data_IF_050288191566
#
_entry.id   IF_050288191566
#
_cell.length_a   1.000
_cell.length_b   1.000
_cell.length_c   1.000
_cell.angle_alpha   90.00
_cell.angle_beta   90.00
_cell.angle_gamma   90.00
#
_symmetry.space_group_name_H-M   'P 1'
#
loop_
_entity.id
_entity.type
_entity.pdbx_description
1 polymer ?
#
# COMPACT_ATOMS: atom_id res chain seq x y z
N UNK A 1 -10.44 0.62 19.26
CA UNK A 1 -9.29 -0.11 19.03
C UNK A 1 -9.26 -1.61 18.60
N UNK A 2 -9.86 -2.16 17.13
CA UNK A 2 -9.72 -3.58 16.49
C UNK A 2 -8.21 -4.24 16.99
N UNK A 3 -7.39 -3.52 16.98
CA UNK A 3 -5.57 -3.98 16.62
C UNK A 3 -4.91 -4.17 17.71
N UNK A 4 -6.01 -4.18 19.37
CA UNK A 4 -5.04 -4.59 20.50
C UNK A 4 -4.59 -6.24 20.45
N UNK A 5 -5.68 -7.44 19.92
CA UNK A 5 -5.00 -8.37 19.55
C UNK A 5 -3.42 -8.60 18.56
N UNK A 6 -3.41 -7.56 18.09
CA UNK A 6 -2.36 -7.68 17.27
C UNK A 6 -0.95 -7.07 17.93
N UNK A 7 -1.48 -6.13 18.46
CA UNK A 7 -0.12 -5.20 18.73
C UNK A 7 0.23 -6.25 20.03
N UNK A 8 -0.47 -7.10 20.81
CA UNK A 8 -0.38 -8.60 21.54
C UNK A 8 0.53 -9.53 20.90
N UNK A 9 0.77 -9.59 19.60
CA UNK A 9 1.34 -10.41 19.05
C UNK A 9 2.20 -9.93 18.56
N UNK A 10 2.94 -8.64 18.51
CA UNK A 10 4.25 -7.53 18.11
C UNK A 10 3.66 -7.55 16.54
N UNK A 11 2.41 -7.44 16.36
CA UNK A 11 2.84 -6.70 14.66
C UNK A 11 2.86 -5.44 14.66
N UNK A 12 3.74 -4.90 13.73
CA UNK A 12 3.83 -3.30 13.77
C UNK A 12 2.36 -2.52 13.34
N UNK A 13 1.85 -1.00 13.50
CA UNK A 13 0.67 -0.50 13.56
C UNK A 13 0.94 0.54 12.71
N UNK A 14 0.72 0.90 11.69
CA UNK A 14 0.66 2.13 11.07
C UNK A 14 -0.07 3.21 12.09
N UNK A 15 0.74 3.97 12.51
CA UNK A 15 0.45 5.16 13.35
C UNK A 15 -0.85 6.39 12.50
N UNK A 16 -1.24 6.61 11.37
CA UNK A 16 -2.04 7.22 10.21
C UNK A 16 -3.37 6.53 9.59
N UNK A 17 -3.20 5.20 9.60
CA UNK A 17 -4.14 4.16 9.60
C UNK A 17 -5.15 4.00 10.97
N UNK A 18 -4.35 3.90 12.19
CA UNK A 18 -4.05 3.06 13.25
C UNK A 18 -4.53 1.42 12.90
N UNK A 19 -4.30 0.47 11.88
CA UNK A 19 -4.38 -0.38 11.28
C UNK A 19 -3.08 -1.13 11.48
N UNK A 20 -2.82 -2.38 10.95
CA UNK A 20 -1.26 -3.06 11.04
C UNK A 20 -0.23 -2.77 9.62
N UNK A 21 0.66 -2.76 9.86
CA UNK A 21 1.58 -2.61 8.44
C UNK A 21 1.40 -3.68 7.40
N UNK A 22 0.74 -3.44 6.42
CA UNK A 22 1.05 -4.94 5.76
C UNK A 22 1.64 -4.84 4.04
N UNK A 23 1.78 -6.03 3.90
CA UNK A 23 2.73 -6.08 2.34
C UNK A 23 1.53 -6.36 1.62
N UNK A 24 1.97 -6.40 -0.31
CA UNK A 24 1.38 -6.53 -1.03
C UNK A 24 0.09 -7.53 -0.89
N UNK A 25 -0.14 -8.42 -0.47
CA UNK A 25 -0.59 -9.21 -0.25
C UNK A 25 -1.35 -8.90 1.50
N UNK A 26 -1.54 -8.10 2.06
CA UNK A 26 -2.14 -7.86 3.36
C UNK A 26 -2.06 -8.63 4.54
N UNK A 27 -0.64 -9.08 4.15
CA UNK A 27 0.22 -10.19 5.85
C UNK A 27 0.54 -9.25 6.36
N UNK A 28 0.61 -9.20 7.66
CA UNK A 28 1.15 -7.89 8.93
C UNK A 28 2.64 -8.86 9.00
N UNK A 29 3.06 -7.64 9.51
CA UNK A 29 4.83 -7.97 9.81
C UNK A 29 4.84 -8.94 10.46
N UNK A 30 3.45 -10.12 11.16
CA UNK A 30 3.81 -11.10 11.80
C UNK A 30 3.71 -12.25 10.64
N UNK A 31 4.22 -13.25 10.40
CA UNK A 31 4.30 -13.82 9.37
C UNK A 31 3.14 -15.15 9.51
N UNK A 32 2.71 -15.33 8.55
CA UNK A 32 1.02 -16.21 8.20
C UNK A 32 -0.23 -15.41 8.98
N UNK A 33 0.04 -14.26 9.46
CA UNK A 33 -1.34 -13.26 9.96
C UNK A 33 -1.95 -11.93 8.60
N UNK A 34 -3.24 -12.73 8.08
CA UNK A 34 -3.04 -11.37 7.65
C UNK A 34 -4.53 -10.58 8.07
N UNK A 35 -4.26 -9.37 7.47
CA UNK A 35 -5.62 -8.07 8.23
C UNK A 35 -6.08 -7.70 6.85
N UNK A 36 -7.37 -7.29 6.76
CA UNK A 36 -8.15 -7.24 5.54
C UNK A 36 -9.46 -5.95 5.94
N UNK A 37 -9.80 -5.35 5.01
CA UNK A 37 -10.85 -4.08 5.45
C UNK A 37 -10.31 -3.61 6.12
N UNK A 38 -11.51 -2.62 7.40
CA UNK A 38 -11.49 -1.35 8.10
C UNK A 38 -10.46 -1.88 9.05
N UNK A 39 -9.81 -3.71 9.24
CA UNK A 39 -8.96 -3.37 9.89
C UNK A 39 -7.36 -2.69 9.85
N UNK A 40 -7.70 -2.93 8.45
CA UNK A 40 -5.78 -2.22 7.63
C UNK A 40 -5.91 -0.50 7.66
N UNK A 41 -7.25 -0.10 7.19
CA UNK A 41 -7.44 1.22 6.63
C UNK A 41 -9.22 1.24 6.41
N UNK A 42 -9.46 2.42 6.63
CA UNK A 42 -10.77 2.80 6.38
C UNK A 42 -10.80 3.28 5.21
N UNK A 43 -11.66 2.37 4.38
CA UNK A 43 -12.33 1.92 2.93
C UNK A 43 -13.46 2.86 2.80
N UNK A 44 -13.69 3.49 1.38
CA UNK A 44 -14.56 4.48 1.50
C UNK A 44 -16.32 3.80 0.79
N UNK A 45 -15.56 2.38 0.02
CA UNK A 45 -15.93 1.74 -0.69
C UNK A 45 -15.84 0.22 -0.55
N UNK A 46 -16.83 -0.74 -0.21
CA UNK A 46 -17.13 -1.86 0.12
C UNK A 46 -16.57 -2.63 -0.82
N UNK A 47 -16.24 -2.47 -2.07
CA UNK A 47 -15.64 -3.01 -2.54
C UNK A 47 -14.80 -3.55 -2.66
N UNK A 48 -13.31 -2.34 -2.64
CA UNK A 48 -12.27 -2.03 -2.30
C UNK A 48 -11.69 -2.76 -0.99
N UNK A 49 -13.07 -2.82 -0.08
CA UNK A 49 -12.67 -3.55 1.07
C UNK A 49 -12.53 -5.19 0.75
N UNK A 50 -13.72 -5.58 0.00
CA UNK A 50 -13.96 -6.66 -0.74
C UNK A 50 -12.54 -7.63 -1.39
N UNK A 51 -11.72 -6.42 -2.29
CA UNK A 51 -10.82 -6.68 -2.92
C UNK A 51 -9.99 -6.70 -2.09
N UNK A 52 -9.47 -6.23 -1.09
CA UNK A 52 -8.40 -6.31 -0.11
C UNK A 52 -8.21 -7.89 0.35
N UNK A 53 -9.64 -8.23 0.64
CA UNK A 53 -9.97 -10.33 1.07
C UNK A 53 -9.33 -10.67 0.19
N UNK A 54 -9.65 -10.52 -1.12
CA UNK A 54 -9.83 -11.10 -2.10
C UNK A 54 -7.94 -11.78 -2.58
N UNK A 55 -7.64 -9.93 -2.74
CA UNK A 55 -5.92 -10.28 -2.60
C UNK A 55 -5.08 -11.02 -1.64
N UNK A 56 -5.76 -11.11 -0.03
CA UNK A 56 -5.40 -11.36 0.84
C UNK A 56 -5.11 -13.09 0.92
N UNK A 57 -6.39 -13.86 0.30
CA UNK A 57 -6.52 -15.18 0.34
C UNK A 57 -5.23 -15.71 -0.79
N UNK A 58 -5.06 -14.89 -1.68
CA UNK A 58 -3.81 -15.08 -2.58
C UNK A 58 -2.16 -15.75 -2.04
N UNK A 59 -2.34 -14.17 -1.01
CA UNK A 59 -1.32 -13.71 0.13
C UNK A 59 -1.29 -15.44 1.12
N UNK A 60 -2.17 -15.49 1.36
CA UNK A 60 -2.41 -17.21 2.31
C UNK A 60 -1.58 -18.34 1.63
N UNK A 61 -2.61 -18.84 0.17
CA UNK A 61 -2.17 -19.54 -0.58
C UNK A 61 -0.51 -19.86 -1.09
N UNK A 62 0.01 -18.85 -1.21
CA UNK A 62 1.79 -18.49 -1.13
C UNK A 62 2.37 -18.17 0.05
N UNK A 63 1.63 -17.98 1.43
CA UNK A 63 2.44 -18.70 2.21
C UNK A 63 2.18 -19.82 2.90
N UNK A 64 1.17 -20.54 2.49
CA UNK A 64 0.68 -21.87 2.92
C UNK A 64 1.76 -22.94 1.73
N UNK A 65 2.23 -22.09 0.37
CA UNK A 65 2.46 -23.29 -0.66
C UNK A 65 4.08 -22.58 -0.14
N UNK A 66 4.60 -21.88 0.80
CA UNK A 66 6.00 -21.37 0.55
C UNK A 66 6.91 -20.91 -0.22
N UNK A 67 6.15 -20.06 -0.90
CA UNK A 67 6.61 -19.61 -2.46
C UNK A 67 7.21 -18.62 -1.31
N UNK A 68 8.49 -18.60 -2.20
CA UNK A 68 9.97 -17.20 -1.65
C UNK A 68 9.60 -15.94 -1.70
N UNK A 69 9.91 -14.81 -0.61
CA UNK A 69 9.76 -13.76 -0.66
C UNK A 69 11.58 -13.41 -0.35
N UNK A 70 11.46 -11.65 -1.18
CA UNK A 70 12.76 -11.14 -1.04
C UNK A 70 13.25 -10.90 0.15
N UNK A 71 14.81 -11.25 0.53
CA UNK A 71 15.74 -11.04 1.23
C UNK A 71 15.24 -9.15 1.94
N UNK A 72 14.97 -8.63 0.96
CA UNK A 72 14.84 -7.40 1.18
C UNK A 72 13.32 -6.67 0.97
N UNK A 73 12.16 -6.24 1.96
CA UNK A 73 11.14 -6.20 0.97
C UNK A 73 11.15 -4.45 0.38
N UNK A 74 10.71 -4.13 -0.50
CA UNK A 74 10.87 -2.94 -1.31
C UNK A 74 9.84 -1.90 -0.06
N UNK A 75 9.73 -1.21 0.28
CA UNK A 75 9.30 -0.52 1.30
C UNK A 75 8.35 0.62 -0.41
N UNK A 76 7.13 0.99 0.34
CA UNK A 76 6.23 1.86 -0.20
C UNK A 76 5.92 3.09 0.62
N UNK A 77 6.26 4.33 0.59
CA UNK A 77 6.05 4.95 1.76
C UNK A 77 5.23 6.25 1.03
N UNK A 78 4.77 7.51 2.01
CA UNK A 78 3.96 8.32 1.61
C UNK A 78 4.75 9.70 1.32
N UNK A 79 4.78 10.19 0.06
CA UNK A 79 5.57 11.09 -0.28
C UNK A 79 4.70 12.50 -0.21
N UNK A 80 5.19 13.95 -0.76
CA UNK A 80 4.73 15.05 -0.41
C UNK A 80 2.93 14.39 -0.73
N UNK A 81 2.24 15.37 0.37
CA UNK A 81 0.80 15.35 0.30
C UNK A 81 -0.18 14.07 -0.15
N UNK A 82 0.63 13.28 0.81
CA UNK A 82 0.13 12.16 1.16
C UNK A 82 -0.15 11.45 2.75
N UNK A 83 -1.25 11.02 3.10
CA UNK A 83 -1.02 10.86 4.15
C UNK A 83 -0.90 9.26 4.78
N UNK A 84 -1.27 8.46 3.87
CA UNK A 84 -0.65 6.73 4.18
C UNK A 84 -1.19 6.50 2.45
N UNK A 85 -0.33 5.12 2.37
CA UNK A 85 -0.19 4.19 1.52
C UNK A 85 -0.16 2.79 1.86
N UNK A 86 -0.94 2.24 1.55
CA UNK A 86 -1.15 0.76 1.58
C UNK A 86 -0.89 0.19 0.18
N UNK A 87 -0.14 -0.72 0.15
CA UNK A 87 0.55 -1.76 1.27
C UNK A 87 1.92 -1.09 1.82
N UNK A 88 2.50 -1.46 2.50
CA UNK A 88 3.80 -0.30 3.35
C UNK A 88 5.27 -1.28 2.49
N UNK A 89 4.69 -2.38 1.90
CA UNK A 89 5.92 -3.44 1.69
C UNK A 89 5.50 -4.20 0.70
N UNK A 90 6.73 -4.42 0.10
CA UNK A 90 6.77 -5.54 -1.45
C UNK A 90 7.47 -6.80 -0.85
N UNK A 91 6.93 -7.85 -1.04
CA UNK A 91 7.74 -8.66 -0.20
C UNK A 91 7.61 -10.49 -1.23
N UNK A 92 6.96 -10.77 -1.46
CA UNK A 92 6.68 -11.78 -2.61
C UNK A 92 7.42 -11.74 -4.12
N UNK A 93 8.05 -12.83 -3.89
CA UNK A 93 8.26 -13.06 -5.38
C UNK A 93 7.31 -13.53 -6.35
N UNK A 94 6.74 -12.63 -7.14
CA UNK A 94 5.06 -12.25 -8.45
C UNK A 94 5.48 -11.41 -9.18
N UNK A 95 4.80 -11.76 -10.45
CA UNK A 95 4.66 -10.83 -10.93
C UNK A 95 3.77 -10.37 -11.54
N UNK A 96 2.86 -10.66 -10.51
CA UNK A 96 1.38 -9.61 -10.32
C UNK A 96 1.51 -8.16 -9.82
N UNK A 97 0.65 -7.18 -10.87
CA UNK A 97 0.73 -5.71 -10.36
C UNK A 97 0.40 -5.47 -9.37
N UNK A 98 0.63 -4.72 -8.52
CA UNK A 98 0.42 -4.06 -6.91
C UNK A 98 -0.59 -3.13 -6.86
N UNK A 99 -1.85 -3.10 -6.29
CA UNK A 99 -2.78 -2.50 -6.43
C UNK A 99 -2.72 -1.79 -4.71
N UNK A 100 -2.33 -0.44 -4.37
CA UNK A 100 -2.10 0.49 -4.06
C UNK A 100 -2.97 1.35 -3.53
N UNK A 101 -3.49 1.77 -2.49
CA UNK A 101 -4.52 2.62 -1.86
C UNK A 101 -4.08 3.30 -1.27
N UNK A 102 -4.26 4.89 -1.60
CA UNK A 102 -3.74 6.37 -0.29
C UNK A 102 -4.60 6.77 -0.46
N UNK A 103 -4.39 7.79 0.92
CA UNK A 103 -5.39 8.90 1.27
C UNK A 103 -4.41 9.90 1.29
N UNK A 104 -4.54 11.06 -0.03
CA UNK A 104 -4.36 12.41 0.20
C UNK A 104 -3.91 13.24 1.61
N UNK A 105 -3.47 14.18 1.43
CA UNK A 105 -3.46 14.93 2.67
C UNK A 105 -3.62 16.18 2.02
N UNK A 106 -4.34 16.82 1.25
CA UNK A 106 -4.60 18.35 0.76
C UNK A 106 -5.83 17.82 -0.74
N UNK A 107 -6.17 18.55 -1.05
CA UNK A 107 -7.26 18.52 -1.84
C UNK A 107 -6.69 19.43 -3.16
N UNK A 108 -6.59 18.86 -4.49
CA UNK A 108 -5.99 19.63 -5.60
C UNK A 108 -6.75 19.09 -6.81
N UNK A 109 -7.01 20.26 -8.00
CA UNK A 109 -7.21 20.06 -8.79
C UNK A 109 -6.58 19.65 -9.78
N UNK A 110 -7.10 18.80 -11.46
CA UNK A 110 -5.86 18.23 -12.36
C UNK A 110 -4.77 17.94 -11.34
N UNK A 111 -4.41 16.81 -10.47
CA UNK A 111 -3.47 16.30 -9.50
C UNK A 111 -2.90 15.48 -10.66
N UNK A 112 -1.63 15.09 -10.23
CA UNK A 112 -0.45 14.55 -10.88
C UNK A 112 0.36 13.81 -9.66
N UNK A 113 -0.12 11.97 -10.02
CA UNK A 113 0.69 11.55 -8.69
C UNK A 113 1.99 10.76 -8.88
N UNK A 114 2.89 11.05 -8.15
CA UNK A 114 4.22 10.40 -8.70
C UNK A 114 4.94 9.59 -7.79
N UNK A 115 4.99 8.51 -8.44
CA UNK A 115 5.83 7.35 -8.08
C UNK A 115 7.49 7.58 -7.92
N UNK A 116 7.99 7.75 -7.00
CA UNK A 116 9.92 7.80 -7.00
C UNK A 116 10.31 7.17 -6.38
N UNK A 117 11.79 6.68 -7.01
CA UNK A 117 12.65 5.98 -5.84
C UNK A 117 13.37 6.69 -5.00
N UNK A 118 13.87 6.38 -3.86
CA UNK A 118 14.83 6.99 -3.14
C UNK A 118 15.95 8.01 -3.48
N UNK A 119 16.41 7.99 -4.69
CA UNK A 119 16.98 9.07 -5.53
C UNK A 119 16.05 10.21 -6.12
N UNK A 120 14.86 10.21 -5.93
CA UNK A 120 13.72 11.25 -6.07
C UNK A 120 13.31 11.01 -8.15
N UNK A 121 13.87 9.78 -8.70
CA UNK A 121 13.91 9.79 -10.00
C UNK A 121 12.14 9.14 -10.04
N UNK A 122 11.26 10.11 -11.32
CA UNK A 122 10.17 9.26 -11.62
C UNK A 122 10.16 8.18 -12.07
N UNK A 123 9.28 7.01 -11.36
CA UNK A 123 9.19 6.09 -11.83
C UNK A 123 7.78 5.89 -12.95
N UNK A 124 7.06 6.38 -12.61
CA UNK A 124 5.59 6.44 -12.91
C UNK A 124 4.72 7.65 -12.64
N UNK A 125 4.27 7.92 -13.72
CA UNK A 125 3.13 9.26 -13.20
C UNK A 125 1.39 8.59 -13.28
N UNK A 126 0.29 9.14 -12.49
CA UNK A 126 -0.83 9.01 -13.11
C UNK A 126 -1.39 10.51 -12.84
N UNK A 127 -2.37 10.69 -14.00
CA UNK A 127 -3.57 11.73 -13.92
C UNK A 127 -4.64 11.46 -13.05
N UNK A 128 -5.12 12.24 -12.33
CA UNK A 128 -6.09 12.44 -11.46
C UNK A 128 -7.19 14.39 -11.68
N UNK A 129 -8.36 13.99 -12.12
CA UNK A 129 -9.19 14.91 -12.35
C UNK A 129 -8.96 15.53 -11.05
N UNK A 130 -9.58 15.13 -9.85
CA UNK A 130 -9.37 15.95 -8.39
C UNK A 130 -8.62 14.35 -7.53
N UNK A 131 -8.53 15.14 -6.75
CA UNK A 131 -7.93 14.42 -5.35
C UNK A 131 -8.02 14.85 -3.84
N UNK A 132 -8.67 14.16 -2.72
CA UNK A 132 -9.08 14.86 -1.64
C UNK A 132 -8.58 14.13 -0.89
N UNK A 133 -9.05 14.75 0.59
CA UNK A 133 -8.47 13.66 2.18
C UNK A 133 -9.49 12.83 2.21
N UNK A 134 -11.07 13.18 2.02
CA UNK A 134 -11.66 12.74 2.23
C UNK A 134 -12.15 11.33 1.56
N UNK A 135 -11.40 10.83 0.79
CA UNK A 135 -11.23 9.96 -0.16
C UNK A 135 -10.15 8.83 -0.25
N UNK A 136 -10.71 7.60 -0.38
CA UNK A 136 -9.04 7.04 -0.35
C UNK A 136 -9.35 6.61 -1.84
N UNK A 137 -7.73 6.84 -2.41
CA UNK A 137 -7.41 6.51 -3.72
C UNK A 137 -6.75 5.85 -3.81
N UNK A 138 -7.05 4.97 -5.07
CA UNK A 138 -6.30 3.66 -5.86
C UNK A 138 -5.41 3.91 -6.97
N UNK A 139 -4.19 3.27 -6.71
CA UNK A 139 -3.26 2.93 -8.30
C UNK A 139 -3.21 2.07 -8.45
N UNK A 140 -2.48 1.10 -9.63
CA UNK A 140 -2.15 0.22 -9.74
C UNK A 140 -0.71 0.00 -10.17
N UNK A 141 0.07 -0.13 -9.74
CA UNK A 141 1.79 0.18 -9.76
C UNK A 141 2.27 -1.37 -10.43
N UNK A 142 2.75 -1.29 -11.68
CA UNK A 142 3.63 -2.65 -12.52
C UNK A 142 4.66 -2.26 -11.34
N UNK A 143 4.69 -4.28 -11.26
CA UNK A 143 5.74 -4.84 -10.07
C UNK A 143 7.15 -4.06 -10.66
N UNK A 144 7.68 -4.39 -12.24
CA UNK A 144 8.23 -4.44 -13.11
C UNK A 144 9.35 -2.63 -12.81
N UNK A 145 8.40 -1.64 -12.44
CA UNK A 145 8.84 -0.27 -12.54
C UNK A 145 9.34 -0.31 -10.95
N UNK A 146 9.17 -1.02 -9.70
CA UNK A 146 9.56 -0.71 -8.29
C UNK A 146 10.95 -1.71 -8.19
N UNK A 147 10.99 -2.52 -8.69
CA UNK A 147 11.61 -3.67 -8.56
C UNK A 147 13.38 -3.47 -8.67
N UNK A 148 13.91 -2.17 -8.89
CA UNK A 148 15.36 -2.23 -8.98
C UNK A 148 15.36 -0.81 -7.51
N UNK A 149 14.24 -0.11 -6.59
CA UNK A 149 14.32 0.50 -6.05
C UNK A 149 14.64 -0.73 -4.45
N UNK A 150 14.80 0.37 -3.55
CA UNK A 150 14.82 0.13 -2.50
C UNK A 150 13.35 0.67 -1.33
N UNK A 151 13.13 1.66 -1.61
CA UNK A 151 12.14 2.30 -1.28
C UNK A 151 11.74 3.11 -2.43
N UNK A 152 10.30 3.39 -2.38
CA UNK A 152 9.56 4.16 -3.54
C UNK A 152 8.27 5.25 -2.24
N UNK A 153 8.44 5.96 -3.21
CA UNK A 153 7.57 7.08 -2.10
C UNK A 153 6.18 7.89 -3.38
N UNK A 154 4.99 7.97 -3.06
CA UNK A 154 3.86 8.59 -3.65
C UNK A 154 3.63 9.85 -3.37
N UNK A 155 3.85 10.53 -4.52
CA UNK A 155 3.95 12.05 -3.91
C UNK A 155 2.40 12.26 -4.95
N UNK A 156 1.82 13.55 -4.08
CA UNK A 156 0.93 13.95 -5.01
C UNK A 156 0.80 16.09 -5.34
N UNK A 157 0.74 16.01 -6.39
CA UNK A 157 0.83 17.69 -6.99
C UNK A 157 -0.06 18.41 -7.84
N UNK A 158 -0.06 19.76 -7.76
CA UNK A 158 -0.87 20.04 -8.87
C UNK A 158 0.10 19.78 -10.65
N UNK A 159 -0.93 19.94 -11.46
CA UNK A 159 -0.59 19.91 -12.83
C UNK A 159 0.09 21.06 -13.08
N UNK A 160 1.33 21.37 -13.40
CA UNK A 160 1.13 23.14 -13.47
C UNK A 160 0.84 23.23 -15.34
#
# INVERSE_FOLDING_TARGET
PYTGKLEEINAKIDPKTRGPEVNEFFETSVPGIFAVGNLVQIFDYVDDAVESALISAEGVEKYLAKVPKRTTPIKINPGNNVLSVIPQRIEWEDNKDIISFFRPAITIKNAILELTNEKNEVLKTFRRPFVRPSTLERIKISRKVVLSSKEVFLNVRESS
#
